data_IF_587854867837
#
_entry.id   IF_587854867837
#
_cell.length_a   1.000
_cell.length_b   1.000
_cell.length_c   1.000
_cell.angle_alpha   90.00
_cell.angle_beta   90.00
_cell.angle_gamma   90.00
#
_symmetry.space_group_name_H-M   'P 1'
#
loop_
_entity.id
_entity.type
_entity.pdbx_description
1 polymer ?
#
# COMPACT_ATOMS: atom_id res chain seq x y z
N UNK A 1 2.83 2.62 -20.70
CA UNK A 1 3.06 1.81 -19.51
C UNK A 1 3.03 1.94 -18.16
N UNK A 2 2.87 1.05 -17.03
CA UNK A 2 1.85 1.78 -15.58
C UNK A 2 3.02 2.42 -14.67
N UNK A 3 2.30 3.78 -15.03
CA UNK A 3 3.11 4.49 -13.89
C UNK A 3 2.52 4.38 -12.22
N UNK A 4 3.09 5.20 -11.51
CA UNK A 4 2.73 5.59 -10.33
C UNK A 4 2.96 6.82 -10.15
N UNK A 5 1.76 7.53 -9.30
CA UNK A 5 1.85 8.94 -9.02
C UNK A 5 2.36 9.29 -7.67
N UNK A 6 3.42 10.03 -7.35
CA UNK A 6 4.05 10.40 -5.79
C UNK A 6 2.46 10.37 -4.91
N UNK A 7 1.57 11.26 -5.04
CA UNK A 7 0.30 10.79 -4.54
C UNK A 7 -0.10 9.04 -4.09
N UNK A 8 -0.03 8.45 -5.03
CA UNK A 8 -0.37 7.18 -4.94
C UNK A 8 0.61 6.31 -4.23
N UNK A 9 2.18 6.84 -4.41
CA UNK A 9 2.64 6.33 -3.22
C UNK A 9 2.59 6.83 -2.01
N UNK A 10 2.64 7.88 -2.22
CA UNK A 10 2.63 8.29 -0.37
C UNK A 10 1.58 7.89 0.27
N UNK A 11 0.17 8.26 -0.09
CA UNK A 11 -0.91 7.09 0.35
C UNK A 11 -0.67 5.22 0.64
N UNK A 12 -0.01 5.11 -0.34
CA UNK A 12 0.16 3.25 -0.04
C UNK A 12 1.60 3.08 1.18
N UNK A 13 2.58 4.57 1.50
CA UNK A 13 3.40 4.28 2.40
C UNK A 13 2.67 4.78 3.76
N UNK A 14 1.63 5.31 3.78
CA UNK A 14 0.95 6.10 4.83
C UNK A 14 -0.19 5.18 5.39
N UNK A 15 -0.81 4.23 4.34
CA UNK A 15 -1.30 2.66 4.74
C UNK A 15 -0.26 1.63 4.98
N UNK A 16 0.58 1.55 4.80
CA UNK A 16 1.73 0.90 5.47
C UNK A 16 1.90 0.89 7.04
N UNK A 17 2.63 2.84 7.27
CA UNK A 17 2.57 2.93 8.54
C UNK A 17 1.35 2.86 9.51
N UNK A 18 0.08 2.91 8.60
CA UNK A 18 -1.49 2.57 9.95
C UNK A 18 -1.50 1.12 10.18
N UNK A 19 -0.98 0.52 9.20
CA UNK A 19 -1.32 -0.79 9.12
C UNK A 19 0.04 -1.53 10.66
N UNK A 20 0.80 -1.06 10.49
CA UNK A 20 1.75 -1.52 11.72
C UNK A 20 1.08 -0.29 12.76
N UNK A 21 0.25 0.59 13.29
CA UNK A 21 0.05 0.75 14.27
C UNK A 21 1.02 2.31 14.37
N UNK A 22 1.39 2.78 13.40
CA UNK A 22 2.86 3.91 13.31
C UNK A 22 2.23 5.08 12.04
N UNK A 23 2.60 6.40 12.70
CA UNK A 23 2.75 7.57 12.22
C UNK A 23 3.60 7.29 10.75
N UNK A 24 3.42 8.18 9.96
CA UNK A 24 4.49 8.11 8.84
C UNK A 24 6.21 8.50 9.56
N UNK A 25 5.75 9.24 10.62
CA UNK A 25 7.16 9.99 11.44
C UNK A 25 7.74 8.85 11.95
N UNK A 26 6.90 8.08 13.10
CA UNK A 26 7.63 6.78 13.38
C UNK A 26 8.06 5.56 12.49
N UNK A 27 7.39 5.21 11.30
CA UNK A 27 7.72 4.26 10.45
C UNK A 27 9.38 4.72 9.54
N UNK A 28 9.29 6.24 9.73
CA UNK A 28 10.69 6.30 8.76
C UNK A 28 11.52 6.44 10.18
N UNK A 29 11.27 6.88 11.49
CA UNK A 29 11.83 6.29 12.44
C UNK A 29 12.54 4.95 12.35
N UNK A 30 11.36 3.88 12.74
CA UNK A 30 12.28 2.59 12.46
C UNK A 30 13.12 2.38 11.47
N UNK A 31 12.94 2.65 10.12
CA UNK A 31 13.15 1.92 9.71
C UNK A 31 14.70 2.54 9.04
N UNK A 32 15.18 4.21 9.53
CA UNK A 32 16.74 4.04 10.14
C UNK A 32 17.19 3.70 11.33
N UNK A 33 16.60 3.23 11.84
CA UNK A 33 16.38 2.02 13.32
C UNK A 33 17.24 0.94 12.71
N UNK A 34 16.50 0.10 11.84
CA UNK A 34 16.76 -1.04 10.74
C UNK A 34 18.34 -0.27 10.01
N UNK A 35 18.48 0.48 9.52
CA UNK A 35 19.97 0.94 8.68
C UNK A 35 19.54 0.85 7.63
N UNK A 36 17.52 1.28 7.27
CA UNK A 36 16.77 1.48 5.64
C UNK A 36 16.93 2.90 5.96
N UNK A 37 17.07 3.33 4.59
CA UNK A 37 16.55 4.41 4.10
C UNK A 37 15.13 4.79 3.63
N UNK A 38 14.64 5.76 4.19
CA UNK A 38 13.06 6.29 3.78
C UNK A 38 13.43 6.13 1.81
N UNK A 39 13.69 6.65 1.53
CA UNK A 39 14.12 7.10 0.10
C UNK A 39 13.83 5.28 -0.82
N UNK A 40 14.96 4.29 -0.05
CA UNK A 40 15.19 3.11 -0.92
C UNK A 40 13.76 2.48 -0.68
N UNK A 41 12.95 2.65 0.46
CA UNK A 41 11.98 2.00 1.62
C UNK A 41 10.80 2.38 0.32
N UNK A 42 10.80 3.76 0.08
CA UNK A 42 9.73 4.36 -1.27
C UNK A 42 10.42 3.82 -2.58
N UNK A 43 11.03 4.00 -3.05
CA UNK A 43 11.58 3.01 -4.22
C UNK A 43 11.04 1.71 -4.82
N UNK A 44 11.20 0.88 -3.45
CA UNK A 44 10.46 -0.31 -2.93
C UNK A 44 9.07 -0.59 -3.65
N UNK A 45 7.67 0.19 -2.70
CA UNK A 45 7.14 0.42 -2.35
C UNK A 45 6.77 0.40 -3.90
N UNK A 46 7.37 1.65 -4.50
CA UNK A 46 6.72 1.99 -5.77
C UNK A 46 6.59 0.76 -6.85
N UNK A 47 8.17 0.16 -7.10
CA UNK A 47 8.06 -1.13 -7.88
C UNK A 47 7.27 -2.28 -7.81
N UNK A 48 7.18 -2.51 -6.26
CA UNK A 48 6.04 -3.34 -5.81
C UNK A 48 4.61 -2.66 -6.28
N UNK A 49 3.97 -1.86 -6.43
CA UNK A 49 2.83 -0.97 -7.00
C UNK A 49 2.73 -1.13 -8.68
N UNK A 50 4.21 -1.00 -9.11
CA UNK A 50 3.64 -1.46 -10.40
C UNK A 50 3.86 -2.81 -11.04
N UNK A 51 4.27 -3.44 -10.01
CA UNK A 51 4.28 -4.96 -10.46
C UNK A 51 2.68 -5.87 -10.27
N UNK A 52 1.90 -4.91 -8.79
CA UNK A 52 0.52 -5.40 -8.58
C UNK A 52 0.15 -4.92 -9.64
N UNK A 53 0.18 -3.77 -10.23
CA UNK A 53 -0.91 -3.08 -10.87
C UNK A 53 -1.04 -3.81 -12.93
N UNK A 54 0.88 -4.82 -12.74
CA UNK A 54 0.54 -4.87 -14.00
C UNK A 54 0.11 -6.17 -14.15
N UNK A 55 0.20 -7.20 -12.75
CA UNK A 55 -0.41 -8.83 -12.63
C UNK A 55 -1.75 -8.45 -12.80
N UNK A 56 -2.38 -7.21 -11.91
CA UNK A 56 -3.98 -6.58 -12.36
C UNK A 56 -4.18 -6.62 -13.55
N UNK A 57 -3.92 -6.10 -14.75
CA UNK A 57 -3.97 -5.47 -16.08
C UNK A 57 -3.69 -6.89 -16.68
N UNK A 58 -2.82 -7.90 -16.20
CA UNK A 58 -3.15 -8.89 -16.65
C UNK A 58 -3.90 -10.20 -16.39
N UNK A 59 -4.87 -10.35 -15.21
CA UNK A 59 -5.78 -10.91 -14.51
C UNK A 59 -7.24 -10.37 -14.54
N UNK A 60 -7.40 -9.04 -15.14
CA UNK A 60 -8.30 -8.13 -15.48
C UNK A 60 -8.65 -8.76 -16.89
N UNK A 61 -8.17 -9.68 -17.56
CA UNK A 61 -8.50 -9.95 -19.17
C UNK A 61 -8.68 -11.70 -18.58
N UNK A 62 -8.78 -12.09 -17.29
CA UNK A 62 -9.23 -13.66 -17.15
C UNK A 62 -10.07 -13.45 -15.75
N UNK A 63 -10.40 -12.53 -14.90
CA UNK A 63 -11.35 -12.85 -14.01
C UNK A 63 -11.93 -11.16 -13.58
N UNK A 64 -12.76 -10.97 -13.94
CA UNK A 64 -13.73 -9.84 -13.52
C UNK A 64 -14.23 -10.04 -12.11
N UNK A 65 -13.45 -9.72 -10.79
CA UNK A 65 -14.16 -9.84 -9.32
C UNK A 65 -14.39 -8.46 -9.15
N UNK A 66 -15.55 -8.44 -9.13
CA UNK A 66 -16.76 -7.14 -8.42
C UNK A 66 -16.36 -7.12 -6.66
N UNK A 67 -15.68 -5.74 -6.77
CA UNK A 67 -15.57 -5.19 -5.15
C UNK A 67 -16.81 -5.09 -4.01
N UNK A 68 -17.33 -5.92 -4.12
CA UNK A 68 -19.32 -6.04 -2.65
C UNK A 68 -18.55 -6.67 -1.59
N UNK A 69 -17.05 -6.89 -1.05
CA UNK A 69 -16.70 -7.37 0.04
C UNK A 69 -15.64 -6.95 0.96
N UNK A 70 -15.35 -5.31 0.98
CA UNK A 70 -14.52 -4.91 1.93
C UNK A 70 -15.68 -3.62 3.37
N UNK A 71 -17.14 -3.77 2.40
CA UNK A 71 -17.85 -2.67 3.41
C UNK A 71 -18.52 -3.05 4.88
N UNK A 72 -17.90 -4.05 5.28
CA UNK A 72 -18.81 -5.49 6.10
C UNK A 72 -18.02 -6.12 6.77
N UNK A 73 -16.91 -5.09 7.73
CA UNK A 73 -15.82 -5.36 9.11
C UNK A 73 -15.98 -4.60 10.26
N UNK A 74 -16.63 -3.30 9.98
CA UNK A 74 -15.96 -2.49 10.86
C UNK A 74 -17.45 -1.97 11.55
N UNK A 75 -18.71 -2.17 11.68
CA UNK A 75 -20.24 -2.16 11.78
C UNK A 75 -20.46 -3.27 12.98
N UNK A 76 -19.73 -4.36 13.78
CA UNK A 76 -20.73 -4.67 14.90
C UNK A 76 -19.34 -5.00 15.85
N UNK A 77 -18.84 -4.12 16.40
CA UNK A 77 -18.53 -4.08 17.88
C UNK A 77 -18.98 -2.81 18.68
N UNK A 78 -20.47 -2.90 18.92
CA UNK A 78 -20.78 -1.87 19.62
C UNK A 78 -22.41 -1.94 20.43
N UNK A 79 -23.49 -2.71 20.91
CA UNK A 79 -24.40 -2.63 20.67
C UNK A 79 -25.00 -4.44 21.22
#
# INVERSE_FOLDING_TARGET
GVRISDAQLNGAIQNIAAQNRMTLEQFIAALEQQGQSYPEMREQVRREMIIQRVQAGNVNQRIQITPKEIDNFLATEDG
#
